data_IF_853784428194
#
_entry.id   IF_853784428194
#
_cell.length_a   1.000
_cell.length_b   1.000
_cell.length_c   1.000
_cell.angle_alpha   90.00
_cell.angle_beta   90.00
_cell.angle_gamma   90.00
#
_symmetry.space_group_name_H-M   'P 1'
#
loop_
_entity.id
_entity.type
_entity.pdbx_description
1 polymer ?
#
# COMPACT_ATOMS: atom_id res chain seq x y z
N UNK A 1 -2.30 -22.61 -29.87
CA UNK A 1 -3.16 -21.85 -29.12
C UNK A 1 -2.93 -21.31 -28.05
N UNK A 2 -2.83 -19.65 -27.76
CA UNK A 2 -2.93 -19.14 -26.54
C UNK A 2 -3.92 -19.16 -25.56
N UNK A 3 -3.30 -20.08 -24.39
CA UNK A 3 -4.74 -19.82 -23.11
C UNK A 3 -4.37 -18.33 -22.33
N UNK A 4 -5.26 -17.85 -22.11
CA UNK A 4 -5.35 -16.70 -21.47
C UNK A 4 -5.93 -16.87 -20.32
N UNK A 5 -5.59 -16.58 -19.13
CA UNK A 5 -5.83 -16.52 -18.02
C UNK A 5 -5.82 -14.80 -17.07
N UNK A 6 -7.21 -14.61 -16.58
CA UNK A 6 -7.76 -13.40 -15.94
C UNK A 6 -7.34 -13.23 -15.07
N UNK A 7 -6.35 -12.44 -14.51
CA UNK A 7 -6.10 -12.10 -13.25
C UNK A 7 -6.73 -10.83 -12.29
N UNK A 8 -7.30 -10.84 -11.02
CA UNK A 8 -7.68 -9.85 -10.22
C UNK A 8 -6.66 -8.40 -9.96
N UNK A 9 -7.03 -7.68 -9.90
CA UNK A 9 -6.11 -6.44 -9.51
C UNK A 9 -6.25 -5.82 -8.89
N UNK A 10 -5.77 -4.90 -8.16
CA UNK A 10 -6.52 -4.09 -7.31
C UNK A 10 -6.48 -4.08 -5.60
N UNK A 11 -7.25 -3.69 -5.13
CA UNK A 11 -7.29 -4.04 -3.51
C UNK A 11 -8.77 -4.81 -3.11
N UNK A 12 -8.33 -5.72 -2.57
CA UNK A 12 -9.55 -6.90 -1.70
C UNK A 12 -8.96 -6.48 -0.17
N UNK A 13 -10.70 -6.57 0.46
CA UNK A 13 -10.47 -6.60 1.85
C UNK A 13 -11.29 -7.91 2.18
N UNK A 14 -11.44 -8.83 2.94
CA UNK A 14 -12.07 -9.55 3.44
C UNK A 14 -12.25 -9.20 5.41
N UNK A 15 -13.70 -9.56 5.49
CA UNK A 15 -13.10 -9.08 7.35
C UNK A 15 -14.54 -9.41 7.71
N UNK A 16 -14.24 -10.18 9.15
CA UNK A 16 -15.05 -10.98 9.56
C UNK A 16 -15.01 -10.12 10.88
N UNK A 17 -15.97 -9.81 11.02
CA UNK A 17 -15.81 -9.37 12.84
C UNK A 17 -16.86 -10.20 14.16
N UNK A 18 -16.34 -9.99 15.03
CA UNK A 18 -17.09 -10.76 16.11
C UNK A 18 -17.06 -9.63 17.60
N UNK A 19 -18.55 -9.85 17.94
CA UNK A 19 -18.68 -8.60 18.65
C UNK A 19 -18.91 -9.40 20.24
N UNK A 20 -18.04 -9.11 21.00
CA UNK A 20 -18.04 -9.98 22.59
C UNK A 20 -18.82 -8.89 23.50
N UNK A 21 -19.34 -9.67 24.59
CA UNK A 21 -20.26 -9.07 25.51
C UNK A 21 -19.40 -7.61 26.36
N UNK A 22 -18.43 -7.71 26.47
CA UNK A 22 -17.42 -6.94 26.92
C UNK A 22 -17.11 -5.82 26.17
N UNK A 23 -17.58 -5.70 24.71
CA UNK A 23 -17.44 -4.40 24.01
C UNK A 23 -16.49 -4.11 23.20
N UNK A 24 -16.16 -5.33 23.03
CA UNK A 24 -14.53 -6.00 22.30
C UNK A 24 -15.17 -6.43 20.98
N UNK A 25 -13.94 -6.39 19.78
CA UNK A 25 -14.45 -6.43 18.50
C UNK A 25 -13.08 -7.41 18.63
N UNK A 26 -13.42 -9.05 17.57
CA UNK A 26 -12.24 -9.67 16.85
C UNK A 26 -12.92 -9.65 15.88
N UNK A 27 -11.54 -9.36 15.11
CA UNK A 27 -11.78 -9.56 13.67
C UNK A 27 -10.45 -10.17 13.01
N UNK A 28 -11.36 -10.92 12.19
CA UNK A 28 -10.50 -11.75 11.19
C UNK A 28 -10.57 -11.14 9.66
N UNK A 29 -9.28 -10.63 9.50
CA UNK A 29 -8.82 -10.05 8.63
C UNK A 29 -7.84 -10.54 7.09
N UNK A 30 -8.12 -10.31 5.92
CA UNK A 30 -7.79 -10.82 4.73
C UNK A 30 -8.03 -9.47 4.08
N UNK A 31 -6.78 -8.70 3.86
CA UNK A 31 -6.22 -7.72 2.94
C UNK A 31 -5.21 -8.38 1.96
N UNK A 32 -5.77 -8.16 0.46
CA UNK A 32 -4.78 -8.27 -0.60
C UNK A 32 -4.69 -7.48 -1.52
N UNK A 33 -3.60 -6.98 -2.08
CA UNK A 33 -3.18 -5.59 -2.59
C UNK A 33 -2.25 -6.06 -4.19
N UNK A 34 -2.78 -6.14 -5.27
CA UNK A 34 -2.78 -6.47 -6.11
C UNK A 34 -2.37 -4.84 -7.40
N UNK A 35 -0.76 -4.99 -7.87
CA UNK A 35 -0.73 -3.95 -8.98
C UNK A 35 -0.06 -4.68 -10.10
N UNK A 36 0.02 -4.16 -11.11
CA UNK A 36 0.56 -4.47 -12.44
C UNK A 36 2.03 -3.60 -12.17
N UNK A 37 2.85 -4.73 -12.58
CA UNK A 37 4.45 -4.11 -12.51
C UNK A 37 4.37 -3.20 -14.12
N UNK A 38 4.86 -2.07 -13.97
CA UNK A 38 4.75 -0.87 -15.42
C UNK A 38 6.48 -1.73 -15.86
N UNK A 39 6.21 -1.68 -16.88
CA UNK A 39 7.65 -1.91 -17.80
C UNK A 39 7.86 -3.36 -18.40
N UNK A 40 6.81 -4.52 -18.07
CA UNK A 40 7.02 -5.36 -18.74
C UNK A 40 5.94 -5.38 -19.78
N UNK A 41 6.63 -5.93 -20.96
CA UNK A 41 5.89 -6.08 -22.31
C UNK A 41 4.98 -6.91 -22.21
N UNK A 42 3.59 -6.48 -22.74
CA UNK A 42 2.18 -7.07 -22.05
C UNK A 42 1.94 -8.53 -22.71
N UNK A 43 2.79 -8.71 -23.60
CA UNK A 43 2.73 -9.93 -24.51
C UNK A 43 3.43 -11.43 -24.03
N UNK A 44 4.50 -11.10 -22.88
CA UNK A 44 5.24 -11.88 -22.61
C UNK A 44 5.20 -12.66 -20.87
N UNK A 45 3.73 -12.55 -20.50
CA UNK A 45 3.39 -12.75 -18.67
C UNK A 45 3.65 -11.07 -17.46
N UNK A 46 2.35 -10.24 -17.87
CA UNK A 46 2.48 -9.29 -16.74
C UNK A 46 3.37 -9.88 -15.58
N UNK A 47 4.01 -9.09 -15.19
CA UNK A 47 4.61 -9.22 -14.15
C UNK A 47 3.27 -8.60 -12.33
N UNK A 48 2.91 -9.11 -11.23
CA UNK A 48 1.86 -8.82 -10.74
C UNK A 48 2.84 -8.56 -9.60
N UNK A 49 2.88 -7.86 -8.65
CA UNK A 49 3.31 -7.21 -7.00
C UNK A 49 1.96 -7.59 -6.50
N UNK A 50 1.88 -8.73 -5.63
CA UNK A 50 0.78 -9.11 -4.18
C UNK A 50 1.40 -8.74 -3.15
N UNK A 51 0.78 -8.17 -2.69
CA UNK A 51 0.76 -7.80 -0.82
C UNK A 51 -0.80 -8.36 -0.08
N UNK A 52 -0.23 -9.29 0.70
CA UNK A 52 -0.90 -9.77 1.14
C UNK A 52 -0.79 -10.11 2.97
N UNK A 53 -2.14 -9.36 3.76
CA UNK A 53 -2.06 -10.18 5.53
C UNK A 53 -3.55 -10.85 5.62
N UNK A 54 -2.63 -11.39 6.51
CA UNK A 54 -3.75 -12.04 7.39
C UNK A 54 -3.70 -12.01 8.78
N UNK A 55 -4.68 -11.48 9.57
CA UNK A 55 -4.34 -10.85 11.02
C UNK A 55 -5.81 -11.13 11.60
N UNK A 56 -5.85 -11.59 13.08
CA UNK A 56 -6.55 -11.81 13.70
C UNK A 56 -6.70 -10.82 14.94
N UNK A 57 -7.18 -9.76 15.21
CA UNK A 57 -7.09 -8.40 15.84
C UNK A 57 -8.20 -8.93 16.82
N UNK A 58 -8.43 -8.20 18.48
CA UNK A 58 -8.77 -7.59 18.99
C UNK A 58 -9.12 -6.23 19.62
N UNK A 59 -10.14 -5.40 19.47
CA UNK A 59 -9.98 -4.45 19.57
C UNK A 59 -10.99 -3.20 19.93
N UNK A 60 -11.00 -2.62 20.98
CA UNK A 60 -12.24 -2.13 21.52
C UNK A 60 -13.19 -1.08 20.55
N UNK A 61 -14.26 -1.01 20.87
CA UNK A 61 -15.06 -0.05 19.92
C UNK A 61 -14.65 1.47 19.47
N UNK A 62 -14.95 2.09 18.47
CA UNK A 62 -14.26 3.06 18.32
C UNK A 62 -12.49 3.34 18.38
N UNK A 63 -11.71 2.30 18.59
CA UNK A 63 -10.35 2.28 18.71
C UNK A 63 -9.57 2.12 17.45
N UNK A 64 -8.67 2.96 16.80
CA UNK A 64 -7.95 2.52 16.15
C UNK A 64 -6.33 1.60 16.42
N UNK A 65 -6.36 0.70 15.89
CA UNK A 65 -5.63 -0.16 15.87
C UNK A 65 -4.43 -0.50 14.63
N UNK A 66 -2.98 -0.72 14.71
CA UNK A 66 -1.98 -0.93 13.53
C UNK A 66 -2.34 -2.21 13.81
N UNK A 67 -2.54 -2.78 12.10
CA UNK A 67 -2.85 -4.46 12.08
C UNK A 67 -1.08 -4.69 11.78
N UNK A 68 -0.14 -3.89 10.76
CA UNK A 68 0.98 -4.20 10.42
C UNK A 68 1.57 -2.88 9.56
N UNK A 69 2.60 -2.98 9.13
CA UNK A 69 3.36 -2.60 8.07
C UNK A 69 4.46 -2.94 7.21
N UNK A 70 4.29 -2.75 5.69
CA UNK A 70 5.60 -3.18 5.39
C UNK A 70 6.81 -2.40 4.81
N UNK A 71 8.08 -2.30 5.61
CA UNK A 71 9.12 -0.90 5.25
C UNK A 71 10.08 -2.10 4.16
N UNK A 72 10.41 -1.36 2.91
CA UNK A 72 10.86 -2.03 1.54
C UNK A 72 11.43 -0.54 1.23
N UNK A 73 13.07 -1.14 1.23
CA UNK A 73 13.79 -0.14 0.98
C UNK A 73 14.97 -0.75 0.00
N UNK A 74 14.46 -0.78 -1.34
CA UNK A 74 15.76 -1.41 -2.28
C UNK A 74 16.59 -0.13 -2.62
N UNK A 75 17.96 -0.74 -2.73
CA UNK A 75 19.03 0.20 -3.11
C UNK A 75 19.94 -0.92 -4.41
N UNK A 76 20.18 -0.01 -5.22
CA UNK A 76 20.59 -0.34 -6.48
C UNK A 76 21.73 0.29 -6.99
N UNK A 77 23.27 -0.24 -6.82
CA UNK A 77 24.71 0.37 -6.78
C UNK A 77 24.64 -0.18 -8.33
N UNK A 78 24.82 0.65 -9.67
CA UNK A 78 25.35 0.38 -10.58
C UNK A 78 26.41 1.00 -11.14
N UNK A 79 27.85 0.21 -11.08
CA UNK A 79 29.17 0.74 -11.29
C UNK A 79 29.52 0.50 -12.73
N UNK A 80 29.90 1.51 -13.31
CA UNK A 80 30.40 0.90 -14.94
C UNK A 80 31.97 2.05 -14.38
N UNK A 81 32.81 1.46 -15.17
CA UNK A 81 34.40 1.55 -14.65
C UNK A 81 34.99 1.50 -16.24
N UNK A 82 36.30 1.85 -16.66
CA UNK A 82 37.31 1.14 -17.55
C UNK A 82 38.48 0.70 -17.04
N UNK A 83 38.50 -0.68 -17.73
CA UNK A 83 38.83 -1.73 -17.20
C UNK A 83 40.79 -1.03 -17.14
N UNK A 84 41.50 -1.39 -15.93
CA UNK A 84 42.57 -0.73 -15.88
C UNK A 84 42.72 0.80 -14.84
N UNK A 85 42.00 1.44 -15.85
CA UNK A 85 42.31 3.22 -15.38
C UNK A 85 41.02 2.96 -13.86
N UNK A 86 39.94 2.21 -13.85
CA UNK A 86 39.21 2.57 -13.02
C UNK A 86 39.71 2.67 -11.69
N UNK A 87 40.33 1.46 -11.37
CA UNK A 87 40.79 1.08 -10.06
C UNK A 87 42.31 1.87 -9.77
N UNK A 88 42.56 2.93 -10.13
CA UNK A 88 43.78 3.69 -10.09
C UNK A 88 43.24 4.69 -8.61
N UNK A 89 43.59 4.50 -7.67
CA UNK A 89 43.89 5.63 -6.31
C UNK A 89 43.32 6.73 -6.83
N UNK A 90 42.74 7.64 -6.34
CA UNK A 90 42.68 9.34 -6.61
C UNK A 90 42.16 9.61 -8.30
N UNK A 91 42.55 9.01 -9.10
CA UNK A 91 42.76 9.13 -10.61
C UNK A 91 41.40 8.34 -10.91
N UNK A 92 41.21 7.03 -10.54
CA UNK A 92 39.71 6.67 -11.18
C UNK A 92 38.58 6.57 -10.85
N UNK A 93 38.60 7.72 -9.96
CA UNK A 93 37.13 8.68 -9.93
C UNK A 93 36.39 9.35 -11.60
N UNK A 94 37.65 9.95 -12.05
CA UNK A 94 37.12 10.25 -13.13
C UNK A 94 36.82 8.89 -14.81
N UNK A 95 37.25 8.00 -14.29
CA UNK A 95 36.87 6.87 -15.41
C UNK A 95 35.91 5.83 -15.04
N UNK A 96 35.66 5.83 -13.74
CA UNK A 96 33.94 5.06 -13.37
C UNK A 96 33.34 6.72 -12.82
N UNK A 97 31.83 5.31 -13.35
CA UNK A 97 30.50 6.28 -13.08
C UNK A 97 29.74 5.12 -11.95
N UNK A 98 29.16 5.94 -10.89
CA UNK A 98 28.08 5.53 -9.91
C UNK A 98 27.03 5.55 -10.09
N UNK A 99 26.05 4.87 -10.43
CA UNK A 99 24.65 5.41 -10.47
C UNK A 99 23.87 4.95 -8.98
N UNK A 100 23.49 5.11 -8.15
CA UNK A 100 22.54 4.90 -6.86
C UNK A 100 21.40 4.78 -7.12
N UNK A 101 20.70 4.17 -6.89
CA UNK A 101 19.14 4.31 -7.23
C UNK A 101 18.81 3.48 -5.57
N UNK A 102 17.53 4.58 -4.60
CA UNK A 102 17.07 4.32 -3.57
C UNK A 102 15.77 4.19 -3.60
N UNK A 103 14.86 3.32 -3.58
CA UNK A 103 13.18 3.09 -3.15
C UNK A 103 12.89 2.43 -2.47
N UNK A 104 12.26 3.81 -1.28
CA UNK A 104 11.69 2.93 -0.14
C UNK A 104 10.28 3.13 0.01
N UNK A 105 9.79 2.39 0.42
CA UNK A 105 8.39 1.48 0.31
C UNK A 105 7.75 1.86 1.39
N UNK A 106 7.12 2.54 2.06
CA UNK A 106 6.23 2.20 3.32
C UNK A 106 4.72 1.80 2.82
N UNK A 107 4.12 0.87 3.44
CA UNK A 107 2.95 0.56 3.78
C UNK A 107 2.46 0.05 5.24
N UNK A 108 1.24 1.34 5.63
CA UNK A 108 0.35 0.88 7.25
C UNK A 108 -0.60 0.89 6.89
N UNK A 109 -0.92 -0.05 7.81
CA UNK A 109 -2.81 -0.15 7.35
C UNK A 109 -2.92 -0.16 9.12
N UNK A 110 -4.53 0.38 9.38
CA UNK A 110 -5.00 1.02 10.34
C UNK A 110 -6.28 0.82 9.85
N UNK A 111 -7.21 0.00 11.06
CA UNK A 111 -8.55 -0.51 11.25
C UNK A 111 -9.18 0.69 12.25
N UNK A 112 -10.51 0.89 12.45
CA UNK A 112 -11.11 1.68 13.85
C UNK A 112 -12.40 0.53 13.68
N UNK A 113 -12.83 -0.32 14.06
CA UNK A 113 -13.85 -0.74 14.21
C UNK A 113 -15.30 0.05 14.57
N UNK A 114 -16.72 0.24 14.51
CA UNK A 114 -17.31 1.24 14.86
C UNK A 114 -18.82 -0.15 15.28
N UNK A 115 -19.28 -0.21 16.26
CA UNK A 115 -20.54 -1.29 16.72
C UNK A 115 -21.84 -0.13 16.67
N UNK A 116 -22.94 -0.76 16.08
CA UNK A 116 -23.37 0.06 15.46
C UNK A 116 -24.99 -0.87 16.05
N UNK A 117 -25.66 -0.09 17.19
CA UNK A 117 -26.99 -0.22 17.69
C UNK A 117 -27.81 0.11 17.76
N UNK A 118 -28.35 1.11 17.19
CA UNK A 118 -29.38 2.01 17.25
C UNK A 118 -29.36 2.66 15.69
N UNK A 119 -30.63 3.34 15.22
CA UNK A 119 -30.85 4.28 14.23
C UNK A 119 -30.04 5.34 14.59
N UNK A 120 -30.11 5.84 15.72
CA UNK A 120 -29.64 6.86 15.78
C UNK A 120 -27.99 6.90 15.34
N UNK A 121 -27.32 5.87 16.19
CA UNK A 121 -25.85 5.64 15.77
C UNK A 121 -25.47 5.53 14.34
N UNK A 122 -26.48 4.64 13.79
CA UNK A 122 -26.44 4.97 12.30
C UNK A 122 -26.60 6.52 11.32
N UNK A 123 -27.20 6.89 12.22
CA UNK A 123 -27.56 8.44 11.01
C UNK A 123 -25.99 9.11 11.54
N UNK A 124 -25.59 8.88 12.66
CA UNK A 124 -24.40 10.05 13.29
C UNK A 124 -23.44 9.24 12.26
N UNK A 125 -23.76 8.07 11.75
CA UNK A 125 -21.94 7.44 10.92
C UNK A 125 -22.54 7.66 9.62
N UNK A 126 -23.20 7.93 9.56
CA UNK A 126 -23.70 8.08 7.59
C UNK A 126 -23.43 9.75 7.10
N UNK A 127 -23.89 10.23 8.65
CA UNK A 127 -23.84 11.56 8.29
C UNK A 127 -21.93 12.36 8.20
N UNK A 128 -21.15 11.80 9.42
CA UNK A 128 -19.95 11.31 9.29
C UNK A 128 -19.30 11.30 8.17
N UNK A 129 -19.38 10.00 7.79
CA UNK A 129 -18.97 9.61 6.25
C UNK A 129 -18.81 10.24 4.96
N UNK A 130 -20.20 10.98 4.69
CA UNK A 130 -20.81 11.98 3.94
C UNK A 130 -19.51 13.31 4.10
N UNK A 131 -19.58 14.03 5.00
CA UNK A 131 -18.55 15.50 5.52
C UNK A 131 -17.56 14.52 5.19
N UNK A 132 -16.90 13.57 5.60
CA UNK A 132 -15.51 13.11 5.16
C UNK A 132 -15.32 12.97 3.64
N UNK A 133 -16.44 12.78 2.91
CA UNK A 133 -16.04 12.14 1.89
C UNK A 133 -16.03 13.53 1.11
N UNK A 134 -16.88 14.63 1.51
CA UNK A 134 -17.18 15.89 0.67
C UNK A 134 -16.01 16.77 0.84
N UNK A 135 -15.25 16.54 2.54
CA UNK A 135 -13.60 17.80 2.13
C UNK A 135 -12.82 16.47 1.45
N UNK A 136 -12.94 15.59 1.62
CA UNK A 136 -11.60 14.77 0.44
C UNK A 136 -12.12 15.04 -1.38
N UNK A 137 -13.40 15.09 -1.43
CA UNK A 137 -13.47 15.53 -2.97
C UNK A 137 -12.58 17.08 -3.25
N UNK A 138 -13.18 17.86 -1.72
CA UNK A 138 -12.72 19.59 -1.98
C UNK A 138 -11.28 19.73 -1.99
N UNK A 139 -10.43 18.93 -1.03
CA UNK A 139 -9.07 18.63 -1.24
C UNK A 139 -8.34 18.44 -2.70
N UNK A 140 -8.56 16.86 -2.85
CA UNK A 140 -8.27 16.57 -4.24
C UNK A 140 -8.52 17.28 -5.27
N UNK A 141 -9.79 18.34 -5.45
CA UNK A 141 -9.64 19.22 -6.42
C UNK A 141 -9.22 20.21 -6.40
N UNK A 142 -8.77 20.47 -4.83
CA UNK A 142 -7.65 21.82 -4.78
C UNK A 142 -6.33 21.55 -5.04
N UNK A 143 -5.88 20.47 -4.46
CA UNK A 143 -4.71 19.52 -4.93
C UNK A 143 -3.88 19.69 -6.97
N UNK A 144 -5.04 18.89 -7.81
CA UNK A 144 -4.95 19.03 -9.18
C UNK A 144 -5.24 20.26 -10.03
N UNK A 145 -5.56 21.38 -8.85
CA UNK A 145 -5.19 22.64 -10.08
C UNK A 145 -4.22 23.52 -9.30
N UNK A 146 -3.27 22.81 -8.50
CA UNK A 146 -2.21 23.26 -8.52
C UNK A 146 -1.06 22.44 -9.11
N UNK A 147 -1.14 21.86 -9.77
CA UNK A 147 -0.43 20.55 -10.42
C UNK A 147 -0.59 20.81 -12.00
N UNK A 148 -0.90 21.89 -12.33
CA UNK A 148 -1.48 22.05 -13.90
C UNK A 148 -1.33 23.68 -14.21
#
# INVERSE_FOLDING_TARGET
MSTYDYKDIGIVLKLTPHVNENGFITMDINQQVKKLVEGTSVLENPSVYNREITSKITVKNERTIVIGGLIRDDNVEVEQKVPVLGDIPILGLFFRKKTKNRVRTNLLIFITPHIITNESDMIKITEEKRKAQEKFEKENKTKGKRNR
#
